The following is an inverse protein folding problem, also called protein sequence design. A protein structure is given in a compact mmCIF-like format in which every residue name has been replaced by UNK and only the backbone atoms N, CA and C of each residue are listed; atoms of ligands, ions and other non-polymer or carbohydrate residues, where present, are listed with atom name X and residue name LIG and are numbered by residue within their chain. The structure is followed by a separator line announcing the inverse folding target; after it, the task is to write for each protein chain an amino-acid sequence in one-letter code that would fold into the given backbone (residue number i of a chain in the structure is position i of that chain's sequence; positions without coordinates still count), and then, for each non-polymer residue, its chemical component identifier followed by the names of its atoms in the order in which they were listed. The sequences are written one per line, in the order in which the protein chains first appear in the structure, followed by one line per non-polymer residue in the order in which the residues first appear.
data_IF_388238302988
#
_entry.id   IF_388238302988
#
_cell.length_a   1.000
_cell.length_b   1.000
_cell.length_c   1.000
_cell.angle_alpha   90.00
_cell.angle_beta   90.00
_cell.angle_gamma   90.00
#
_symmetry.space_group_name_H-M   'P 1'
#
loop_
_entity.id
_entity.type
_entity.pdbx_description
1 polymer ?
#
# COMPACT_ATOMS: atom_id res chain seq x y z
N UNK A 1 26.78 -5.60 -25.14
CA UNK A 1 25.99 -6.79 -25.56
C UNK A 1 24.68 -6.58 -25.46
N UNK A 2 23.69 -7.12 -26.39
CA UNK A 2 22.44 -7.16 -26.33
C UNK A 2 21.92 -8.10 -24.98
N UNK A 3 20.76 -8.06 -24.37
CA UNK A 3 20.06 -8.89 -23.34
C UNK A 3 20.12 -10.09 -24.10
N UNK A 4 20.08 -10.96 -25.18
CA UNK A 4 20.00 -11.83 -25.83
C UNK A 4 21.26 -12.52 -26.08
N UNK A 5 22.96 -11.90 -25.95
CA UNK A 5 23.99 -12.60 -25.79
C UNK A 5 24.31 -12.56 -23.97
N UNK A 6 23.79 -12.46 -23.60
CA UNK A 6 24.33 -12.66 -21.71
C UNK A 6 23.81 -13.41 -21.13
N UNK A 7 25.12 -14.58 -21.34
CA UNK A 7 25.43 -15.86 -20.67
C UNK A 7 25.84 -15.79 -18.95
N UNK A 8 25.60 -16.97 -18.31
CA UNK A 8 25.60 -16.74 -17.04
C UNK A 8 27.08 -16.46 -16.62
N UNK A 9 28.19 -17.10 -17.39
CA UNK A 9 29.60 -16.79 -17.10
C UNK A 9 29.85 -15.05 -17.10
N UNK A 10 28.92 -14.47 -17.97
CA UNK A 10 29.31 -13.10 -18.43
C UNK A 10 28.49 -12.09 -16.35
N UNK A 11 27.80 -12.86 -15.92
CA UNK A 11 27.12 -12.48 -14.67
C UNK A 11 28.03 -12.75 -13.43
N UNK A 12 29.29 -12.42 -13.77
CA UNK A 12 30.22 -12.43 -12.23
C UNK A 12 29.99 -11.34 -11.48
N UNK A 13 30.89 -11.92 -10.52
CA UNK A 13 31.07 -10.74 -9.32
C UNK A 13 30.90 -8.81 -9.50
N UNK A 14 32.21 -8.69 -10.19
CA UNK A 14 32.51 -7.36 -11.17
C UNK A 14 31.69 -6.81 -11.84
N UNK A 15 30.73 -7.80 -12.76
CA UNK A 15 29.58 -7.36 -13.42
C UNK A 15 28.51 -6.76 -12.64
N UNK A 16 27.88 -7.86 -11.55
CA UNK A 16 26.47 -7.33 -10.32
C UNK A 16 26.83 -6.08 -9.48
N UNK A 17 28.41 -6.16 -8.79
CA UNK A 17 28.56 -5.04 -8.13
C UNK A 17 28.60 -3.73 -9.07
N UNK A 18 29.29 -3.95 -10.25
CA UNK A 18 29.52 -2.80 -11.19
C UNK A 18 28.01 -2.50 -11.50
N UNK A 19 26.98 -3.08 -11.90
CA UNK A 19 25.56 -2.77 -11.89
C UNK A 19 24.61 -2.10 -10.75
N UNK A 20 24.97 -2.57 -9.56
CA UNK A 20 24.99 -2.10 -8.23
C UNK A 20 25.58 -0.92 -7.75
N UNK A 21 26.36 -0.37 -8.23
CA UNK A 21 27.29 0.81 -7.99
C UNK A 21 26.28 1.64 -8.96
N UNK A 22 26.59 1.24 -10.41
CA UNK A 22 25.95 2.08 -11.27
C UNK A 22 24.40 2.52 -10.90
N UNK A 23 23.49 2.14 -10.81
CA UNK A 23 22.44 2.22 -10.28
C UNK A 23 22.44 3.14 -8.88
N UNK A 24 23.25 3.30 -8.00
CA UNK A 24 23.27 4.14 -6.97
C UNK A 24 23.65 5.45 -7.90
N UNK A 25 24.75 5.44 -8.75
CA UNK A 25 25.50 6.36 -8.96
C UNK A 25 24.77 6.86 -9.94
N UNK A 26 24.46 6.57 -11.17
CA UNK A 26 23.90 6.94 -12.27
C UNK A 26 22.37 7.49 -12.04
N UNK A 27 21.78 6.06 -11.23
CA UNK A 27 20.71 6.67 -11.86
C UNK A 27 19.67 6.86 -10.19
N UNK A 28 20.71 7.38 -9.38
CA UNK A 28 20.05 8.02 -7.84
C UNK A 28 19.25 7.05 -6.95
N UNK A 29 19.60 5.64 -7.41
CA UNK A 29 18.89 4.37 -6.43
C UNK A 29 19.18 4.94 -5.43
N UNK A 30 18.16 4.31 -3.90
CA UNK A 30 18.68 4.36 -2.96
C UNK A 30 19.11 2.93 -2.63
N UNK A 31 19.88 2.91 -0.87
CA UNK A 31 20.50 1.33 -0.55
C UNK A 31 18.98 0.55 -0.13
N UNK A 32 17.96 1.16 -0.04
CA UNK A 32 17.05 -0.04 -0.15
C UNK A 32 16.76 -0.25 -1.15
N UNK A 33 16.43 0.26 -2.59
CA UNK A 33 16.48 -0.05 -4.01
C UNK A 33 17.71 -0.79 -4.40
N UNK A 34 18.81 -0.67 -4.75
CA UNK A 34 20.04 -1.37 -4.25
C UNK A 34 19.58 -2.62 -4.02
N UNK A 35 19.40 -2.70 -2.62
CA UNK A 35 19.31 -4.11 -2.39
C UNK A 35 18.21 -4.87 -2.32
N UNK A 36 17.08 -3.95 -2.83
CA UNK A 36 15.71 -4.49 -3.82
C UNK A 36 16.40 -5.75 -4.76
N UNK A 37 16.86 -5.09 -5.86
CA UNK A 37 17.75 -5.27 -7.07
C UNK A 37 18.51 -6.77 -6.52
N UNK A 38 18.99 -6.48 -5.62
CA UNK A 38 20.38 -7.59 -5.30
C UNK A 38 19.47 -9.03 -4.54
N UNK A 39 18.46 -8.69 -3.86
CA UNK A 39 17.63 -10.09 -3.60
C UNK A 39 16.99 -10.34 -5.34
N UNK A 40 16.43 -9.74 -5.93
CA UNK A 40 15.88 -10.21 -7.10
C UNK A 40 16.71 -11.22 -7.93
N UNK A 41 18.01 -10.75 -8.24
CA UNK A 41 19.05 -11.37 -9.13
C UNK A 41 19.32 -12.94 -8.04
N UNK A 42 19.29 -12.62 -6.93
CA UNK A 42 19.38 -13.77 -5.66
C UNK A 42 18.51 -14.86 -6.01
N UNK A 43 17.31 -14.08 -6.03
CA UNK A 43 15.93 -15.06 -6.26
C UNK A 43 16.13 -15.71 -7.81
N UNK A 44 16.60 -14.94 -8.52
CA UNK A 44 16.88 -15.43 -10.43
C UNK A 44 17.41 -16.52 -10.33
N UNK A 45 19.19 -16.21 -8.86
CA UNK A 45 19.66 -17.12 -8.95
C UNK A 45 19.79 -18.62 -8.67
N UNK A 46 18.78 -18.70 -7.81
CA UNK A 46 18.15 -20.14 -7.13
C UNK A 46 17.31 -20.33 -8.30
N UNK A 47 16.34 -19.88 -9.00
CA UNK A 47 15.88 -20.25 -9.89
C UNK A 47 16.49 -21.32 -11.22
N UNK A 48 17.72 -20.01 -11.24
CA UNK A 48 18.62 -20.67 -12.63
C UNK A 48 19.29 -22.04 -12.23
N UNK A 49 19.91 -21.82 -11.03
CA UNK A 49 20.49 -22.69 -10.22
C UNK A 49 19.58 -24.65 -10.48
N UNK A 50 18.08 -24.05 -9.93
CA UNK A 50 17.22 -25.22 -9.97
C UNK A 50 16.98 -25.61 -11.97
N UNK A 51 17.08 -25.01 -12.46
CA UNK A 51 17.17 -25.28 -13.89
C UNK A 51 18.48 -25.97 -14.36
N UNK A 52 19.54 -25.51 -14.10
CA UNK A 52 20.76 -25.59 -14.67
C UNK A 52 21.93 -25.39 -13.77
N UNK A 53 22.72 -26.09 -12.59
CA UNK A 53 23.32 -26.02 -11.68
C UNK A 53 24.57 -25.65 -11.85
N UNK A 54 25.07 -26.02 -12.68
CA UNK A 54 26.63 -26.17 -13.43
C UNK A 54 26.63 -24.73 -14.20
N UNK A 55 25.51 -24.44 -15.13
CA UNK A 55 26.09 -23.13 -15.65
C UNK A 55 25.95 -22.38 -14.63
N UNK A 56 24.73 -22.08 -13.98
CA UNK A 56 24.36 -20.82 -13.29
C UNK A 56 25.04 -20.70 -12.09
N UNK A 57 25.89 -21.65 -11.54
CA UNK A 57 26.81 -22.14 -9.56
C UNK A 57 27.86 -20.95 -10.00
N UNK A 58 28.40 -19.95 -11.36
CA UNK A 58 29.24 -19.19 -11.48
C UNK A 58 28.61 -17.78 -10.71
N UNK A 59 27.40 -17.47 -11.13
CA UNK A 59 26.08 -16.50 -11.26
C UNK A 59 25.66 -16.30 -9.54
N UNK A 60 25.14 -17.53 -9.22
CA UNK A 60 24.70 -17.67 -7.91
C UNK A 60 25.90 -17.15 -6.50
N UNK A 61 26.90 -17.77 -6.51
CA UNK A 61 28.32 -17.49 -5.97
C UNK A 61 28.70 -16.24 -5.90
N UNK A 62 28.66 -15.09 -7.13
CA UNK A 62 28.99 -13.94 -7.81
C UNK A 62 27.82 -12.91 -6.53
N UNK A 63 26.48 -13.64 -6.60
CA UNK A 63 25.01 -12.74 -5.82
C UNK A 63 25.59 -12.89 -4.63
N UNK A 64 25.93 -14.32 -4.28
CA UNK A 64 25.89 -14.38 -2.88
C UNK A 64 27.47 -13.81 -2.22
N UNK A 65 28.20 -13.33 -3.00
CA UNK A 65 29.55 -12.48 -2.20
C UNK A 65 29.05 -11.01 -2.28
N UNK A 66 28.33 -10.26 -2.89
CA UNK A 66 27.75 -9.41 -2.64
C UNK A 66 27.31 -8.65 -1.45
N UNK A 67 27.43 -7.91 -0.54
CA UNK A 67 27.03 -7.43 0.64
C UNK A 67 25.66 -6.93 0.31
N UNK A 68 24.61 -7.03 1.41
CA UNK A 68 23.61 -6.54 1.58
C UNK A 68 24.10 -4.74 2.32
N UNK A 69 23.64 -3.55 1.69
CA UNK A 69 24.43 -2.09 2.21
C UNK A 69 23.24 -1.98 3.55
N UNK A 70 23.73 -1.45 4.83
CA UNK A 70 23.24 -0.98 5.53
C UNK A 70 22.45 0.16 5.80
N UNK A 71 21.11 0.42 6.23
CA UNK A 71 20.79 2.51 6.25
C UNK A 71 20.21 2.10 7.14
N UNK A 72 20.33 3.42 7.90
CA UNK A 72 19.29 3.59 8.66
C UNK A 72 17.73 3.70 8.86
N UNK A 73 17.79 3.05 9.29
CA UNK A 73 16.38 3.07 9.89
C UNK A 73 15.29 4.29 9.67
N UNK A 74 15.00 5.22 8.71
CA UNK A 74 14.21 6.26 9.07
C UNK A 74 12.87 5.99 9.70
N UNK A 75 12.49 6.60 11.21
CA UNK A 75 11.10 6.70 11.68
C UNK A 75 10.09 6.67 10.61
N UNK A 76 9.41 5.85 11.17
CA UNK A 76 7.88 5.58 10.73
C UNK A 76 7.24 6.93 10.93
N UNK A 77 6.69 7.95 9.67
CA UNK A 77 5.68 9.12 10.07
C UNK A 77 4.58 8.20 10.15
N UNK A 78 3.70 8.96 11.42
CA UNK A 78 2.63 8.42 11.90
C UNK A 78 2.10 9.91 12.39
N UNK A 79 0.70 9.25 12.43
CA UNK A 79 0.04 10.86 13.01
C UNK A 79 -0.33 11.18 14.22
N UNK A 80 -0.48 12.47 14.93
CA UNK A 80 -1.06 12.11 16.47
C UNK A 80 -2.18 12.35 16.31
N UNK A 81 -3.22 11.93 17.93
CA UNK A 81 -4.70 11.44 17.28
C UNK A 81 -5.36 12.67 17.03
N UNK A 82 -5.04 14.11 17.38
CA UNK A 82 -5.59 15.69 16.66
C UNK A 82 -5.59 15.81 15.19
N UNK A 83 -3.98 15.31 15.03
CA UNK A 83 -3.99 15.10 13.27
C UNK A 83 -4.75 13.84 12.73
N UNK A 84 -5.49 12.70 13.26
CA UNK A 84 -6.41 11.84 12.96
C UNK A 84 -7.61 12.34 13.18
N UNK A 85 -7.88 13.42 13.94
CA UNK A 85 -9.31 13.99 14.41
C UNK A 85 -9.62 14.51 13.37
N UNK A 86 -8.68 15.29 13.21
CA UNK A 86 -8.67 16.55 11.98
C UNK A 86 -9.41 16.26 10.70
N UNK A 87 -8.04 14.97 10.37
CA UNK A 87 -8.56 14.39 9.17
C UNK A 87 -9.44 13.67 8.64
N UNK A 88 -10.32 12.98 9.71
CA UNK A 88 -11.41 12.57 9.50
C UNK A 88 -12.39 13.25 9.78
N UNK A 89 -12.49 14.05 10.28
CA UNK A 89 -13.88 15.89 10.05
C UNK A 89 -14.20 16.39 9.31
N UNK A 90 -12.63 16.64 7.87
CA UNK A 90 -12.43 17.55 7.04
C UNK A 90 -13.44 17.21 5.81
N UNK A 91 -13.70 15.56 5.63
CA UNK A 91 -14.93 15.48 4.58
C UNK A 91 -16.23 16.14 4.66
N UNK A 92 -16.87 16.79 3.87
CA UNK A 92 -18.59 17.38 4.08
C UNK A 92 -19.95 16.13 3.99
N UNK A 93 -20.01 15.37 5.27
CA UNK A 93 -20.73 14.21 4.85
C UNK A 93 -22.70 14.62 3.84
N UNK A 94 -22.01 15.91 4.23
CA UNK A 94 -24.09 16.66 3.24
C UNK A 94 -23.62 16.33 1.95
N UNK A 95 -22.32 16.14 1.11
CA UNK A 95 -22.46 15.95 0.05
C UNK A 95 -21.64 14.23 -0.30
N UNK A 96 -22.73 13.73 -1.55
CA UNK A 96 -22.60 12.61 -1.89
C UNK A 96 -20.75 11.97 -1.89
N UNK A 97 -19.88 12.84 -2.59
CA UNK A 97 -18.68 12.49 -2.71
C UNK A 97 -17.50 12.50 -1.15
N UNK A 98 -18.16 13.44 -0.17
CA UNK A 98 -17.80 14.12 0.66
C UNK A 98 -18.16 12.81 2.11
N UNK A 99 -19.33 11.84 1.91
CA UNK A 99 -19.84 11.12 2.69
C UNK A 99 -19.04 9.95 2.43
N UNK A 100 -18.67 9.76 0.97
CA UNK A 100 -17.41 8.75 0.75
C UNK A 100 -16.57 8.41 0.95
N UNK A 101 -15.87 9.57 1.18
CA UNK A 101 -14.10 9.72 1.66
C UNK A 101 -14.29 9.92 3.24
N UNK A 102 -15.16 10.31 3.71
CA UNK A 102 -15.58 10.25 5.17
C UNK A 102 -15.40 8.87 5.88
N UNK A 103 -16.25 8.20 5.41
CA UNK A 103 -16.40 6.70 5.47
C UNK A 103 -14.88 6.01 4.77
N UNK A 104 -14.55 6.18 3.89
CA UNK A 104 -13.26 5.89 3.61
C UNK A 104 -11.97 5.98 4.51
N UNK A 105 -11.77 7.32 4.58
CA UNK A 105 -10.74 7.64 5.62
C UNK A 105 -11.36 7.05 6.74
N UNK A 106 -12.31 7.12 7.61
CA UNK A 106 -12.57 6.43 8.57
C UNK A 106 -12.47 5.08 8.88
N UNK A 107 -12.70 3.92 7.74
CA UNK A 107 -12.78 2.71 7.56
C UNK A 107 -11.17 2.59 7.92
N UNK A 108 -10.23 3.23 6.93
CA UNK A 108 -8.70 3.22 6.91
C UNK A 108 -8.38 3.27 8.14
N UNK A 109 -8.36 3.99 8.80
CA UNK A 109 -8.37 4.47 10.16
C UNK A 109 -8.84 3.20 11.37
N UNK A 110 -9.61 2.61 11.24
CA UNK A 110 -10.86 1.91 12.40
C UNK A 110 -10.14 0.67 11.91
N UNK A 111 -9.52 -0.08 10.58
CA UNK A 111 -9.42 -1.23 10.06
C UNK A 111 -7.90 -1.23 10.37
N UNK A 112 -7.05 -0.68 9.73
CA UNK A 112 -5.91 -0.63 10.10
C UNK A 112 -5.35 -1.33 8.23
N UNK A 113 -6.24 -1.54 7.10
CA UNK A 113 -6.15 -2.05 6.04
C UNK A 113 -5.32 -1.43 5.48
N UNK A 114 -5.15 -2.37 4.36
CA UNK A 114 -4.14 -1.58 3.01
C UNK A 114 -4.70 -0.90 2.05
N UNK A 115 -4.58 0.11 1.35
CA UNK A 115 -5.29 0.79 0.44
C UNK A 115 -5.72 -0.28 -0.65
N UNK A 116 -5.45 -0.99 -1.19
CA UNK A 116 -5.88 -1.91 -2.02
C UNK A 116 -7.23 -3.09 -1.41
N UNK A 117 -6.59 -3.42 -0.11
CA UNK A 117 -8.32 -4.50 1.23
C UNK A 117 -9.42 -3.55 0.77
N UNK A 118 -9.27 -1.92 0.88
CA UNK A 118 -10.07 -1.06 0.78
C UNK A 118 -10.77 -1.25 -0.34
N UNK A 119 -10.25 -1.23 -1.51
CA UNK A 119 -10.64 -0.87 -2.66
C UNK A 119 -11.35 -2.39 -3.08
N UNK A 120 -11.09 -3.70 -2.40
CA UNK A 120 -11.27 -5.09 -2.76
C UNK A 120 -12.79 -5.06 -2.06
N UNK A 121 -12.86 -4.59 -0.49
CA UNK A 121 -14.40 -4.59 0.23
C UNK A 121 -15.55 -4.85 -0.66
N UNK A 122 -16.05 -5.83 -0.35
CA UNK A 122 -17.62 -5.47 -1.15
C UNK A 122 -18.51 -5.69 -0.15
N UNK A 123 -20.03 -5.06 0.00
CA UNK A 123 -20.76 -5.29 0.99
C UNK A 123 -21.28 -6.54 1.84
N UNK A 124 -21.21 -7.64 1.08
CA UNK A 124 -21.19 -8.88 1.81
C UNK A 124 -19.86 -9.13 3.36
N UNK A 125 -18.67 -8.14 2.63
CA UNK A 125 -17.72 -8.06 3.85
C UNK A 125 -18.19 -6.94 5.31
N UNK A 126 -19.16 -6.25 4.93
CA UNK A 126 -19.55 -5.57 6.20
C UNK A 126 -20.65 -6.42 6.82
N UNK A 127 -20.51 -6.36 8.20
CA UNK A 127 -21.60 -7.67 8.61
C UNK A 127 -21.66 -6.65 9.76
N UNK A 128 -23.20 -6.12 10.40
CA UNK A 128 -24.03 -5.28 11.00
C UNK A 128 -25.37 -6.04 12.04
N UNK A 129 -24.43 -6.51 13.21
CA UNK A 129 -25.98 -7.28 14.09
C UNK A 129 -25.62 -6.65 15.62
N UNK A 130 -26.65 -6.25 16.07
CA UNK A 130 -27.08 -5.45 17.26
C UNK A 130 -26.02 -4.89 17.83
N UNK A 131 -25.57 -3.68 17.03
CA UNK A 131 -24.43 -2.68 17.23
C UNK A 131 -23.48 -3.13 17.57
N UNK A 132 -22.69 -4.51 16.82
CA UNK A 132 -21.43 -4.79 16.52
C UNK A 132 -21.47 -4.48 15.05
N UNK A 133 -20.43 -4.09 14.88
CA UNK A 133 -20.05 -4.05 13.54
C UNK A 133 -18.73 -4.36 12.75
N UNK A 134 -18.86 -5.91 11.95
CA UNK A 134 -17.63 -6.31 11.68
C UNK A 134 -17.58 -6.54 10.33
N UNK A 135 -15.36 -6.40 10.11
CA UNK A 135 -15.20 -6.34 8.63
C UNK A 135 -14.68 -7.49 8.44
N UNK A 136 -14.92 -8.12 7.55
CA UNK A 136 -13.99 -9.22 6.88
C UNK A 136 -13.03 -8.67 5.89
N UNK A 137 -11.73 -8.48 5.77
CA UNK A 137 -10.97 -8.30 4.91
C UNK A 137 -9.66 -9.58 4.79
N UNK A 138 -10.01 -9.66 3.17
CA UNK A 138 -8.93 -10.54 2.59
C UNK A 138 -7.58 -9.55 2.02
N UNK A 139 -6.48 -10.06 2.41
CA UNK A 139 -5.13 -9.61 2.37
C UNK A 139 -4.48 -10.71 1.17
N UNK A 140 -2.78 -10.21 0.96
CA UNK A 140 -2.16 -11.07 0.54
C UNK A 140 -1.92 -12.20 0.91
N UNK A 141 -1.84 -13.46 -0.17
CA UNK A 141 -2.23 -14.75 0.07
C UNK A 141 -3.37 -15.65 0.29
N UNK A 142 -4.56 -14.79 -0.11
CA UNK A 142 -6.07 -14.66 0.58
C UNK A 142 -5.96 -15.10 1.85
N UNK A 143 -5.17 -14.60 2.75
CA UNK A 143 -5.39 -14.77 3.91
C UNK A 143 -6.50 -13.45 4.44
N UNK A 144 -7.97 -14.12 5.42
CA UNK A 144 -8.73 -13.49 5.17
C UNK A 144 -8.58 -13.12 7.16
N UNK A 145 -9.11 -11.94 7.81
CA UNK A 145 -9.08 -11.59 9.43
C UNK A 145 -10.39 -10.75 9.24
N UNK A 146 -11.34 -10.85 10.36
CA UNK A 146 -12.09 -10.44 10.93
C UNK A 146 -11.73 -9.30 11.68
N UNK A 147 -12.36 -8.23 11.54
CA UNK A 147 -12.09 -7.34 12.65
C UNK A 147 -13.30 -6.56 13.06
N UNK A 148 -13.70 -6.19 14.45
CA UNK A 148 -14.65 -5.08 14.53
C UNK A 148 -14.00 -3.89 15.02
N UNK A 149 -14.70 -3.11 14.00
CA UNK A 149 -15.26 -1.72 13.85
C UNK A 149 -15.82 -0.80 15.09
N UNK A 150 -15.33 -0.09 15.66
CA UNK A 150 -15.86 1.17 16.80
C UNK A 150 -17.69 1.85 15.68
N UNK A 151 -18.60 1.46 16.78
CA UNK A 151 -19.80 1.75 16.38
C UNK A 151 -19.93 3.14 15.55
N UNK A 152 -19.42 4.36 16.19
CA UNK A 152 -19.33 5.25 15.09
C UNK A 152 -19.03 5.12 13.45
N UNK A 153 -18.14 4.46 13.44
CA UNK A 153 -17.44 4.02 11.95
C UNK A 153 -18.36 3.21 11.42
N UNK A 154 -18.91 2.58 12.13
CA UNK A 154 -19.95 1.20 11.19
C UNK A 154 -21.33 2.01 11.04
N UNK A 155 -22.13 2.79 11.65
CA UNK A 155 -23.16 3.53 11.56
C UNK A 155 -22.88 4.55 10.35
N UNK A 156 -22.15 5.26 10.50
CA UNK A 156 -21.53 5.91 8.95
C UNK A 156 -21.41 5.17 7.68
N UNK A 157 -20.76 3.65 7.80
CA UNK A 157 -20.59 2.80 6.68
C UNK A 157 -22.27 2.47 6.14
N UNK A 158 -22.92 2.25 6.99
CA UNK A 158 -24.27 1.53 6.99
C UNK A 158 -24.95 3.10 6.05
N UNK A 159 -25.27 4.10 6.57
CA UNK A 159 -25.66 5.30 6.14
C UNK A 159 -25.52 5.74 4.47
N UNK A 160 -24.16 5.23 4.37
CA UNK A 160 -23.37 5.24 3.13
C UNK A 160 -23.93 4.48 2.17
N UNK A 161 -23.74 3.53 2.77
CA UNK A 161 -24.44 2.17 1.94
C UNK A 161 -25.99 2.50 1.00
N UNK A 162 -26.81 2.70 2.60
CA UNK A 162 -28.17 3.10 2.13
C UNK A 162 -28.25 4.73 1.10
N UNK A 163 -27.66 5.48 1.83
CA UNK A 163 -27.85 6.70 0.35
C UNK A 163 -27.04 6.72 -0.82
N UNK A 164 -26.25 5.64 -0.81
CA UNK A 164 -25.94 5.03 -2.33
C UNK A 164 -26.38 3.87 -2.68
N UNK A 165 -27.73 3.75 -2.16
CA UNK A 165 -28.47 2.69 -2.97
C UNK A 165 -27.73 0.74 -2.75
N UNK A 166 -26.50 0.70 -2.30
CA UNK A 166 -25.71 -0.33 -2.27
C UNK A 166 -26.10 -1.21 -1.10
N UNK A 167 -27.06 -1.04 -0.05
CA UNK A 167 -27.70 -1.82 0.92
C UNK A 167 -27.98 -3.08 0.14
N UNK A 168 -27.79 -4.18 0.64
CA UNK A 168 -28.46 -5.22 0.17
C UNK A 168 -27.97 -5.93 -1.03
N UNK A 169 -26.95 -5.41 -1.59
CA UNK A 169 -25.72 -5.44 -2.67
C UNK A 169 -24.99 -6.29 -2.55
N UNK A 170 -24.41 -7.55 -1.63
CA UNK A 170 -24.20 -8.49 -1.43
C UNK A 170 -22.42 -8.30 -2.08
N UNK A 171 -22.83 -8.41 -3.76
CA UNK A 171 -21.60 -8.38 -4.71
C UNK A 171 -21.01 -7.37 -4.98
N UNK A 172 -22.06 -5.99 -4.32
CA UNK A 172 -21.11 -4.79 -5.04
C UNK A 172 -19.39 -4.08 -4.04
N UNK A 173 -19.12 -3.95 -5.19
CA UNK A 173 -18.09 -3.02 -4.05
C UNK A 173 -18.06 -1.67 -3.28
N UNK A 174 -17.93 -1.88 -1.74
CA UNK A 174 -18.35 -0.73 -1.16
C UNK A 174 -17.40 0.65 -1.84
N UNK A 175 -16.87 0.58 -2.05
CA UNK A 175 -16.24 2.15 -2.69
C UNK A 175 -15.97 2.09 -4.12
N UNK A 176 -16.80 2.94 -4.98
CA UNK A 176 -16.75 3.13 -6.59
C UNK A 176 -16.28 4.55 -6.80
N UNK A 177 -15.35 4.57 -8.14
CA UNK A 177 -14.65 5.47 -8.79
C UNK A 177 -16.25 6.32 -9.23
N UNK A 178 -16.31 7.57 -9.98
CA UNK A 178 -16.79 7.96 -10.68
C UNK A 178 -17.39 7.40 -12.13
N UNK A 179 -16.08 6.58 -12.48
CA UNK A 179 -16.54 6.30 -13.78
C UNK A 179 -16.57 4.50 -13.82
N UNK A 180 -16.13 3.81 -12.63
CA UNK A 180 -15.60 2.33 -11.97
C UNK A 180 -16.35 1.71 -11.05
N UNK A 181 -17.19 0.54 -11.19
CA UNK A 181 -17.91 0.04 -10.00
C UNK A 181 -16.27 -0.29 -9.14
N UNK A 182 -15.65 -0.23 -8.89
CA UNK A 182 -14.85 0.00 -7.99
C UNK A 182 -13.81 0.84 -8.22
N UNK A 183 -13.04 1.31 -6.62
CA UNK A 183 -12.17 2.17 -6.43
C UNK A 183 -11.01 1.67 -6.82
N UNK A 184 -10.24 2.50 -7.44
CA UNK A 184 -8.70 2.07 -7.47
C UNK A 184 -7.65 2.47 -6.53
N UNK A 185 -6.61 1.72 -5.80
CA UNK A 185 -5.35 2.48 -5.20
C UNK A 185 -5.10 4.15 -5.77
N UNK A 186 -5.12 4.64 -6.81
CA UNK A 186 -4.35 5.46 -7.39
C UNK A 186 -5.61 6.76 -6.45
N UNK A 187 -7.03 6.28 -6.68
CA UNK A 187 -8.30 6.98 -6.49
C UNK A 187 -7.84 7.27 -4.82
N UNK A 188 -8.22 6.40 -4.09
CA UNK A 188 -7.45 6.62 -2.65
C UNK A 188 -6.38 7.38 -2.38
N UNK A 189 -5.15 7.77 -3.18
CA UNK A 189 -3.95 8.22 -3.06
C UNK A 189 -4.55 9.72 -3.32
N UNK A 190 -4.82 9.65 -4.33
CA UNK A 190 -5.76 10.95 -4.56
C UNK A 190 -7.06 11.93 -3.73
N UNK A 191 -7.64 11.27 -3.03
CA UNK A 191 -8.52 11.62 -2.07
C UNK A 191 -7.31 12.05 -0.46
N UNK A 192 -6.92 10.84 -0.34
CA UNK A 192 -5.74 11.43 0.81
C UNK A 192 -4.71 12.33 0.72
N UNK A 193 -4.64 13.05 -0.65
CA UNK A 193 -3.55 14.06 -0.97
C UNK A 193 -4.69 15.16 -0.76
N UNK A 194 -5.27 15.27 -1.37
CA UNK A 194 -6.68 16.02 -1.13
C UNK A 194 -7.04 16.79 0.03
N UNK A 195 -7.03 15.83 1.12
CA UNK A 195 -7.45 16.10 2.34
C UNK A 195 -6.18 16.66 3.27
N UNK A 196 -5.07 15.64 3.08
CA UNK A 196 -3.78 16.36 3.22
C UNK A 196 -3.40 17.72 3.34
N UNK A 197 -3.74 18.17 2.18
CA UNK A 197 -3.37 19.70 1.57
C UNK A 197 -4.13 20.33 2.02
N UNK A 198 -5.81 19.55 1.93
CA UNK A 198 -6.79 20.75 2.72
C UNK A 198 -6.39 21.10 4.50
N UNK A 199 -6.01 19.84 5.38
CA UNK A 199 -5.47 19.73 6.72
C UNK A 199 -4.27 20.85 7.05
N UNK A 200 -3.30 20.57 5.96
CA UNK A 200 -2.09 21.89 5.95
C UNK A 200 -2.47 23.13 5.65
N UNK A 201 -3.42 23.48 4.99
CA UNK A 201 -4.08 24.70 5.01
C UNK A 201 -4.73 24.99 6.08
N UNK A 202 -5.55 24.44 6.57
CA UNK A 202 -6.15 24.81 7.91
C UNK A 202 -5.42 24.66 8.96
N UNK A 203 -4.49 23.97 9.47
CA UNK A 203 -3.75 23.98 10.74
C UNK A 203 -1.99 23.94 10.12
N UNK A 204 -1.92 24.95 9.57
CA UNK A 204 -0.23 24.84 9.11
C UNK A 204 0.86 24.56 10.24
N UNK A 205 0.54 24.74 11.53
CA UNK A 205 1.20 24.17 12.93
C UNK A 205 1.37 22.16 12.77
N UNK A 206 0.52 22.05 12.02
CA UNK A 206 0.72 20.50 12.11
C UNK A 206 0.39 20.11 11.18
N UNK A 207 0.94 18.43 10.74
CA UNK A 207 0.76 17.94 9.10
C UNK A 207 2.32 18.42 8.84
N UNK A 208 3.11 18.21 9.40
CA UNK A 208 4.63 18.57 9.28
C UNK A 208 5.73 17.94 8.47
N UNK A 209 5.16 16.55 8.58
CA UNK A 209 5.86 15.65 7.86
C UNK A 209 6.25 15.93 6.39
N UNK A 210 6.97 15.55 5.57
CA UNK A 210 7.20 16.07 4.29
C UNK A 210 6.22 15.32 3.18
N UNK A 211 6.10 14.05 3.54
CA UNK A 211 4.70 13.09 3.13
C UNK A 211 4.23 12.25 3.96
N UNK A 212 2.67 12.36 3.38
CA UNK A 212 2.06 11.25 4.80
C UNK A 212 1.05 10.67 3.17
N UNK A 213 1.10 9.49 3.45
CA UNK A 213 0.40 8.50 2.39
C UNK A 213 -0.47 7.60 3.09
N UNK A 214 -1.37 6.84 2.47
CA UNK A 214 -2.08 5.66 2.79
C UNK A 214 -2.04 4.98 4.25
N UNK A 215 -0.87 4.55 4.11
CA UNK A 215 0.38 3.75 5.09
C UNK A 215 0.77 4.20 6.17
N UNK A 216 0.24 5.70 6.57
CA UNK A 216 -0.03 6.52 7.74
C UNK A 216 -0.82 6.58 8.94
N UNK A 217 -2.34 5.77 7.64
CA UNK A 217 -3.42 5.97 8.67
C UNK A 217 -3.24 4.48 9.49
N UNK A 218 -1.91 3.45 9.57
CA UNK A 218 -2.16 2.24 9.90
C UNK A 218 -1.36 2.35 11.11
#
# INVERSE_FOLDING_TARGET
KNAGEILFRDLNFETIDGFLKWIEAERGCSVSTRNLRLSALASFAGYAQNRNFEAATVFANAVKRVPVKKEAVQPRITFTLDEVSILLRLPDPGKRMGLRDQVLLNLMYASGARAQEICDLKVRDFLAEKNLYKLTITGKGNKTRRIVIARPSGTLLERYLEETGKAGRLEAYIFSSQTHPQMSISCIEEIYKKYIMLARTGHPEMFLEKRYTPHTMR
#
